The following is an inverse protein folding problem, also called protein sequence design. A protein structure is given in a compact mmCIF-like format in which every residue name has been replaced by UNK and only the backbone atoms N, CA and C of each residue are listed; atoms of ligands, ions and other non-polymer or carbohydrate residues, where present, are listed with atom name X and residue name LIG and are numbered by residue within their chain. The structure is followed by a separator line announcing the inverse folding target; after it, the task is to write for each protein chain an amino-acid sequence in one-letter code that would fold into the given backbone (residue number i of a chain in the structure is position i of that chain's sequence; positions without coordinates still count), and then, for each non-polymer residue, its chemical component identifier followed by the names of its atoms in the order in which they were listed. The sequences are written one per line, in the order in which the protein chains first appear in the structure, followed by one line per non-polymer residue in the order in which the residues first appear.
data_IF_042668226161
#
_entry.id   IF_042668226161
#
_cell.length_a   1.000
_cell.length_b   1.000
_cell.length_c   1.000
_cell.angle_alpha   90.00
_cell.angle_beta   90.00
_cell.angle_gamma   90.00
#
_symmetry.space_group_name_H-M   'P 1'
#
loop_
_entity.id
_entity.type
_entity.pdbx_description
1 polymer ?
#
# COMPACT_ATOMS: atom_id res chain seq x y z
N UNK A 1 23.58 2.03 8.81
CA UNK A 1 23.55 0.55 8.89
C UNK A 1 22.02 0.19 9.40
N UNK A 2 21.49 1.27 10.01
CA UNK A 2 20.40 0.08 11.38
C UNK A 2 18.96 0.21 10.52
N UNK A 3 18.59 1.13 9.62
CA UNK A 3 17.01 1.41 9.40
C UNK A 3 16.70 0.21 8.43
N UNK A 4 17.77 -0.51 7.84
CA UNK A 4 16.90 -1.37 7.40
C UNK A 4 16.89 -2.85 8.12
N UNK A 5 17.43 -3.31 8.73
CA UNK A 5 17.63 -4.19 10.13
C UNK A 5 15.95 -3.92 10.79
N UNK A 6 15.73 -2.32 11.26
CA UNK A 6 14.57 -2.34 12.06
C UNK A 6 12.93 -2.57 11.45
N UNK A 7 13.33 -2.63 9.90
CA UNK A 7 12.20 -2.89 9.52
C UNK A 7 11.82 -4.04 8.80
N UNK A 8 13.15 -5.20 8.62
CA UNK A 8 12.68 -6.17 8.85
C UNK A 8 12.19 -6.92 10.03
N UNK A 9 12.67 -6.28 11.10
CA UNK A 9 12.34 -6.17 12.40
C UNK A 9 10.77 -5.83 12.99
N UNK A 10 10.32 -5.61 12.01
CA UNK A 10 8.70 -5.13 12.46
C UNK A 10 7.90 -6.41 13.07
N UNK A 11 7.73 -6.51 14.39
CA UNK A 11 7.39 -7.72 15.13
C UNK A 11 6.11 -8.42 14.95
N UNK A 12 5.93 -9.14 13.68
CA UNK A 12 4.50 -9.95 13.50
C UNK A 12 3.92 -10.21 14.33
N UNK A 13 4.30 -10.48 15.44
CA UNK A 13 3.83 -11.08 16.40
C UNK A 13 3.01 -9.62 17.22
N UNK A 14 3.75 -8.73 17.38
CA UNK A 14 3.06 -7.89 18.14
C UNK A 14 2.14 -7.05 17.39
N UNK A 15 1.53 -6.74 15.73
CA UNK A 15 0.91 -6.67 14.93
C UNK A 15 -0.41 -7.65 14.76
N UNK A 16 -0.26 -8.99 15.46
CA UNK A 16 -0.83 -9.58 15.44
C UNK A 16 -2.61 -9.86 16.74
N UNK A 17 -1.41 -8.83 17.95
CA UNK A 17 -2.56 -9.33 18.89
C UNK A 17 -3.31 -8.30 19.55
N UNK A 18 -4.27 -7.72 18.47
CA UNK A 18 -4.91 -6.73 19.22
C UNK A 18 -6.28 -7.36 18.79
N UNK A 19 -6.91 -6.32 19.51
CA UNK A 19 -8.66 -6.20 19.89
C UNK A 19 -9.68 -5.71 18.67
N UNK A 20 -10.76 -6.39 18.72
CA UNK A 20 -11.63 -5.97 17.12
C UNK A 20 -12.22 -4.35 17.56
N UNK A 21 -12.15 -3.99 18.90
CA UNK A 21 -12.51 -2.59 19.30
C UNK A 21 -11.69 -1.44 18.77
N UNK A 22 -10.25 -1.61 18.81
CA UNK A 22 -8.76 -0.76 18.76
C UNK A 22 -9.22 -0.66 16.94
N UNK A 23 -9.42 -2.24 15.92
CA UNK A 23 -9.30 -1.75 14.36
C UNK A 23 -10.54 -1.43 14.33
N UNK A 24 -12.18 -1.19 14.72
CA UNK A 24 -12.80 -0.31 14.58
C UNK A 24 -12.50 1.23 15.03
N UNK A 25 -11.59 1.64 15.58
CA UNK A 25 -11.47 3.06 16.09
C UNK A 25 -10.06 3.20 14.78
N UNK A 26 -9.37 2.42 14.69
CA UNK A 26 -8.26 2.69 13.55
C UNK A 26 -9.21 3.19 11.90
N UNK A 27 -10.33 2.50 12.24
CA UNK A 27 -11.17 2.21 10.73
C UNK A 27 -11.88 3.59 10.62
N UNK A 28 -12.55 4.20 11.54
CA UNK A 28 -13.06 5.14 11.74
C UNK A 28 -12.04 6.24 11.92
N UNK A 29 -10.99 6.75 12.50
CA UNK A 29 -9.81 7.59 11.31
C UNK A 29 -9.44 7.53 10.40
N UNK A 30 -9.61 6.02 10.09
CA UNK A 30 -9.41 5.81 7.84
C UNK A 30 -10.26 6.90 7.00
N UNK A 31 -11.72 7.44 8.08
CA UNK A 31 -12.93 8.40 7.15
C UNK A 31 -12.60 9.96 7.77
N UNK A 32 -11.36 9.77 8.42
CA UNK A 32 -11.47 11.24 9.16
C UNK A 32 -10.38 11.93 8.91
N UNK A 33 -9.38 11.22 7.55
CA UNK A 33 -7.97 12.41 7.10
C UNK A 33 -6.73 11.98 7.59
N UNK A 34 -6.99 11.14 8.72
CA UNK A 34 -5.31 10.58 8.86
C UNK A 34 -4.25 9.82 8.27
N UNK A 35 -5.25 8.84 7.30
CA UNK A 35 -4.32 7.80 6.59
C UNK A 35 -3.98 8.27 4.86
N UNK A 36 -5.10 8.92 4.48
CA UNK A 36 -5.19 8.55 2.82
C UNK A 36 -3.39 9.78 2.50
N UNK A 37 -2.69 9.44 1.48
CA UNK A 37 -1.44 9.42 1.46
C UNK A 37 -0.26 8.67 2.21
N UNK A 38 -0.52 8.37 3.39
CA UNK A 38 0.27 7.69 4.15
C UNK A 38 0.40 6.20 3.67
N UNK A 39 1.83 5.98 3.75
CA UNK A 39 2.49 4.17 3.50
C UNK A 39 1.82 3.32 4.58
N UNK A 40 1.27 2.08 4.62
CA UNK A 40 0.82 1.21 5.41
C UNK A 40 0.99 -0.10 5.32
N UNK A 41 1.66 -0.64 6.21
CA UNK A 41 1.69 -2.59 6.34
C UNK A 41 0.55 -2.71 7.10
N UNK A 42 0.18 -4.09 6.40
CA UNK A 42 -1.16 -5.08 7.79
C UNK A 42 -1.08 -6.34 7.01
N UNK A 43 -1.47 -6.89 7.81
CA UNK A 43 -1.96 -8.36 7.45
C UNK A 43 -3.33 -8.33 6.78
N UNK A 44 -3.48 -9.16 5.71
CA UNK A 44 -4.86 -8.63 5.32
C UNK A 44 -5.42 -10.43 4.77
N UNK A 45 -6.37 -10.78 5.30
CA UNK A 45 -6.71 -12.11 4.99
C UNK A 45 -8.23 -11.66 3.49
N UNK A 46 -8.18 -11.54 2.45
CA UNK A 46 -9.10 -11.20 1.48
C UNK A 46 -10.05 -12.01 1.30
N UNK A 47 -11.82 -11.50 1.18
CA UNK A 47 -12.97 -11.93 1.24
C UNK A 47 -13.13 -12.93 0.04
N UNK A 48 -12.33 -13.27 -0.90
CA UNK A 48 -12.65 -13.85 -1.86
C UNK A 48 -11.34 -14.86 -2.36
N UNK A 49 -10.16 -15.14 -1.17
CA UNK A 49 -8.98 -15.36 -1.66
C UNK A 49 -9.14 -17.46 -2.40
N UNK A 50 -10.04 -17.72 -2.56
CA UNK A 50 -10.64 -19.01 -3.25
C UNK A 50 -10.25 -18.86 -4.43
N UNK A 51 -11.30 -17.86 -4.97
CA UNK A 51 -11.36 -17.28 -6.37
C UNK A 51 -10.16 -16.82 -6.88
N UNK A 52 -9.19 -15.86 -6.23
CA UNK A 52 -8.37 -15.17 -6.66
C UNK A 52 -7.18 -15.69 -7.10
N UNK A 53 -6.54 -15.43 -8.27
CA UNK A 53 -5.26 -16.47 -8.96
C UNK A 53 -3.95 -16.38 -7.28
N UNK A 54 -3.82 -14.95 -7.13
CA UNK A 54 -2.64 -14.78 -5.85
C UNK A 54 -3.79 -13.78 -5.19
N UNK A 55 -2.82 -13.56 -4.08
CA UNK A 55 -2.77 -12.46 -3.43
C UNK A 55 -2.00 -12.47 -2.41
N UNK A 56 -1.90 -10.95 -1.66
CA UNK A 56 -0.51 -10.82 -0.66
C UNK A 56 -1.14 -10.90 0.68
N UNK A 57 -0.28 -11.09 1.20
CA UNK A 57 -0.96 -11.48 2.76
C UNK A 57 -0.32 -10.09 3.73
N UNK A 58 0.71 -9.83 3.58
CA UNK A 58 0.96 -8.77 4.52
C UNK A 58 1.63 -7.25 3.25
N UNK A 59 0.40 -6.87 2.75
CA UNK A 59 0.74 -5.84 1.89
C UNK A 59 1.24 -4.48 2.25
N UNK A 60 2.16 -3.86 1.31
CA UNK A 60 2.78 -2.52 1.62
C UNK A 60 1.97 -1.52 0.73
N UNK A 61 1.20 -0.86 1.41
CA UNK A 61 -0.21 0.14 0.66
C UNK A 61 0.07 1.42 0.69
N UNK A 62 0.33 2.35 -0.36
CA UNK A 62 0.00 3.73 -0.12
C UNK A 62 -1.54 4.07 -0.37
N UNK A 63 -2.20 4.54 0.73
CA UNK A 63 -3.31 4.64 0.72
C UNK A 63 -4.30 5.93 0.00
N UNK A 64 -5.62 5.50 -0.83
CA UNK A 64 -6.13 6.11 -1.55
C UNK A 64 -6.73 7.21 -1.38
N UNK A 65 -7.44 6.61 -1.00
CA UNK A 65 -8.85 7.45 -0.06
C UNK A 65 -10.05 6.46 0.34
N UNK A 66 -11.23 6.56 1.10
CA UNK A 66 -12.17 5.61 1.16
C UNK A 66 -13.15 5.06 -0.36
N UNK A 67 -13.24 3.77 0.62
CA UNK A 67 -14.17 3.13 -0.40
C UNK A 67 -15.30 2.52 0.55
N UNK A 68 -16.30 2.00 -0.11
CA UNK A 68 -17.29 1.40 0.35
C UNK A 68 -16.91 -0.12 1.14
N UNK A 69 -17.00 -0.09 2.76
CA UNK A 69 -16.52 -0.99 3.28
C UNK A 69 -15.31 -1.46 3.92
N UNK A 70 -14.61 0.25 3.36
CA UNK A 70 -13.05 0.16 3.42
C UNK A 70 -12.01 1.19 3.10
N UNK A 71 -11.13 0.99 2.26
CA UNK A 71 -10.42 1.79 1.16
C UNK A 71 -9.89 1.63 0.04
N UNK A 72 -9.27 1.91 -0.99
CA UNK A 72 -8.58 2.08 -2.19
C UNK A 72 -7.21 1.99 -1.50
N UNK A 73 -6.05 1.95 -2.14
CA UNK A 73 -4.71 2.01 -1.90
C UNK A 73 -4.02 1.20 -3.14
N UNK A 74 -2.95 1.85 -3.39
CA UNK A 74 -1.55 1.13 -4.00
C UNK A 74 -0.84 0.07 -3.66
N UNK A 75 -1.20 -1.38 -3.50
CA UNK A 75 -0.05 -2.40 -3.21
C UNK A 75 0.96 -2.34 -3.94
N UNK A 76 2.40 -1.96 -3.38
CA UNK A 76 3.26 -1.86 -4.42
C UNK A 76 3.94 -3.05 -4.66
N UNK A 77 3.74 -3.95 -3.90
CA UNK A 77 3.71 -5.12 -4.09
C UNK A 77 4.02 -6.07 -5.82
N UNK A 78 2.30 -5.63 -5.90
CA UNK A 78 2.03 -5.89 -7.35
C UNK A 78 2.69 -5.37 -8.50
N UNK A 79 3.87 -4.34 -8.52
CA UNK A 79 4.19 -3.89 -8.95
C UNK A 79 5.75 -4.24 -9.14
N UNK A 80 6.75 -4.25 -10.69
CA UNK A 80 8.30 -4.37 -10.32
C UNK A 80 8.72 -3.44 -9.84
N UNK A 81 9.77 -3.68 -9.52
CA UNK A 81 10.90 -2.46 -8.71
C UNK A 81 10.78 -0.89 -9.76
N UNK A 82 11.30 -1.46 -10.86
CA UNK A 82 11.70 0.17 -11.66
C UNK A 82 10.14 1.05 -11.70
N UNK A 83 8.39 0.07 -11.76
CA UNK A 83 7.48 0.61 -11.69
C UNK A 83 7.57 1.53 -10.39
N UNK A 84 7.79 0.62 -9.78
CA UNK A 84 7.93 1.24 -7.60
C UNK A 84 8.59 2.25 -7.90
N UNK A 85 9.64 2.51 -8.38
CA UNK A 85 10.77 3.39 -8.56
C UNK A 85 10.20 4.97 -8.70
N UNK A 86 9.40 4.29 -10.35
CA UNK A 86 8.92 5.99 -10.91
C UNK A 86 7.82 6.39 -10.41
N UNK A 87 6.74 5.38 -9.32
CA UNK A 87 5.75 5.78 -8.75
C UNK A 87 6.16 6.80 -7.66
N UNK A 88 7.30 6.32 -7.01
CA UNK A 88 7.48 6.83 -5.42
C UNK A 88 8.18 8.45 -5.98
N UNK A 89 9.31 8.00 -7.00
CA UNK A 89 9.87 9.63 -7.82
C UNK A 89 8.70 10.37 -7.63
N UNK A 90 7.49 10.05 -8.55
CA UNK A 90 6.36 11.42 -8.13
C UNK A 90 5.32 11.95 -6.99
N UNK A 91 5.57 10.80 -6.43
CA UNK A 91 5.03 11.16 -5.20
C UNK A 91 5.94 12.13 -4.17
N UNK A 92 7.85 11.88 -4.10
CA UNK A 92 8.40 12.25 -3.60
C UNK A 92 8.32 13.76 -3.74
N UNK A 93 8.30 14.11 -5.43
CA UNK A 93 8.40 15.22 -5.67
C UNK A 93 7.52 16.34 -5.10
N UNK A 94 6.44 15.42 -4.69
CA UNK A 94 5.40 16.83 -4.20
C UNK A 94 5.90 17.05 -2.47
N UNK A 95 6.92 16.25 -1.95
CA UNK A 95 6.89 16.14 -0.43
C UNK A 95 7.82 17.13 0.06
N UNK A 96 8.89 17.41 -1.27
CA UNK A 96 9.93 18.43 -1.50
C UNK A 96 9.64 19.94 -1.36
N UNK A 97 8.57 19.85 -2.22
CA UNK A 97 8.40 21.14 -2.16
C UNK A 97 7.85 22.24 -0.96
N UNK A 98 8.34 23.50 -1.50
CA UNK A 98 8.65 24.12 -0.44
C UNK A 98 6.76 24.89 -0.51
N UNK A 99 6.17 24.40 0.12
CA UNK A 99 4.55 24.89 0.75
C UNK A 99 3.99 24.44 2.27
N UNK A 100 3.28 24.83 2.92
CA UNK A 100 2.93 24.09 3.35
C UNK A 100 2.15 23.11 3.85
N UNK A 101 2.08 22.58 4.93
CA UNK A 101 1.77 21.04 5.17
C UNK A 101 -0.02 20.94 4.17
N UNK A 102 -0.64 21.55 4.61
CA UNK A 102 -2.15 21.39 3.97
C UNK A 102 -1.98 21.78 2.30
N UNK A 103 -1.17 22.33 1.83
CA UNK A 103 -1.05 22.45 0.24
C UNK A 103 -0.32 20.66 -0.30
N UNK A 104 0.59 20.52 0.58
CA UNK A 104 1.37 19.44 0.42
C UNK A 104 0.66 18.51 0.15
N UNK A 105 -0.80 18.18 1.07
CA UNK A 105 -1.16 16.93 1.08
C UNK A 105 -2.63 17.16 0.38
N UNK A 106 -2.81 18.22 -0.33
CA UNK A 106 -4.04 18.62 -1.21
C UNK A 106 -3.15 18.13 -2.61
N UNK A 107 -2.00 18.20 -2.58
CA UNK A 107 -1.53 18.10 -4.31
C UNK A 107 -0.77 16.51 -4.02
N UNK A 108 -0.38 15.68 -2.81
CA UNK A 108 -0.25 14.60 -3.11
C UNK A 108 -1.86 13.56 -2.97
N UNK A 109 -2.56 13.99 -2.77
CA UNK A 109 -4.09 13.49 -2.99
C UNK A 109 -4.70 13.67 -4.21
N UNK A 110 -4.33 14.65 -4.81
CA UNK A 110 -4.62 15.05 -6.26
C UNK A 110 -3.53 13.83 -7.31
N UNK A 111 -2.16 14.27 -6.68
CA UNK A 111 -1.26 13.09 -7.53
C UNK A 111 -1.63 11.82 -7.50
N UNK A 112 -1.97 10.89 -6.75
CA UNK A 112 -2.50 9.48 -5.83
C UNK A 112 -3.82 9.78 -6.58
N UNK A 113 -4.49 10.24 -6.69
CA UNK A 113 -6.02 9.84 -7.57
C UNK A 113 -5.95 10.23 -9.04
N UNK A 114 -4.86 11.02 -9.71
CA UNK A 114 -4.15 11.10 -10.93
C UNK A 114 -3.33 9.50 -10.60
N UNK A 115 -2.44 9.09 -10.16
CA UNK A 115 -1.62 7.89 -10.45
C UNK A 115 -2.59 6.62 -10.50
N UNK A 116 -3.92 6.42 -9.33
CA UNK A 116 -4.61 5.09 -9.04
C UNK A 116 -5.37 5.18 -10.84
N UNK A 117 -5.18 6.00 -11.91
CA UNK A 117 -6.08 6.30 -12.76
C UNK A 117 -5.31 5.68 -13.92
N UNK A 118 -3.91 5.95 -13.81
CA UNK A 118 -3.25 5.33 -14.55
C UNK A 118 -3.33 4.09 -15.16
N UNK A 119 -3.21 3.40 -16.63
CA UNK A 119 -3.31 1.90 -16.56
C UNK A 119 -2.03 1.32 -16.23
N UNK A 120 -0.58 1.68 -16.14
CA UNK A 120 0.41 1.64 -15.36
C UNK A 120 0.21 0.96 -13.81
N UNK A 121 -0.42 1.54 -13.42
CA UNK A 121 -0.54 1.59 -11.43
C UNK A 121 -1.80 0.37 -11.39
N UNK A 122 -2.73 0.38 -12.62
CA UNK A 122 -4.09 -0.67 -12.45
C UNK A 122 -3.65 -2.07 -11.71
N UNK A 123 -2.41 -2.73 -11.61
CA UNK A 123 -2.15 -3.98 -11.11
C UNK A 123 -2.56 -3.85 -9.76
N UNK A 124 -1.88 -2.70 -9.29
CA UNK A 124 -1.54 -2.44 -7.99
C UNK A 124 -2.19 -1.96 -7.19
N UNK A 125 -3.80 -1.61 -7.87
CA UNK A 125 -4.70 -0.16 -7.08
C UNK A 125 -5.72 -1.76 -7.00
N UNK A 126 -6.02 -1.73 -5.45
CA UNK A 126 -6.54 -2.40 -4.66
C UNK A 126 -7.83 -1.77 -3.89
N UNK A 127 -8.81 -2.54 -3.50
CA UNK A 127 -9.92 -2.05 -2.54
C UNK A 127 -9.78 -3.31 -1.40
N UNK A 128 -9.63 -2.45 0.09
CA UNK A 128 -9.55 -3.23 1.24
C UNK A 128 -10.76 -3.04 1.87
N UNK A 129 -11.16 -4.38 2.45
CA UNK A 129 -12.42 -4.37 3.29
C UNK A 129 -11.69 -4.59 4.43
N UNK A 130 -11.99 -3.36 5.40
CA UNK A 130 -11.37 -3.23 6.31
C UNK A 130 -11.63 -4.42 7.45
N UNK A 131 -12.92 -5.20 7.29
CA UNK A 131 -13.35 -6.07 8.33
C UNK A 131 -12.43 -7.49 8.01
N UNK A 132 -11.46 -7.43 6.65
CA UNK A 132 -11.02 -8.48 6.55
C UNK A 132 -9.08 -7.92 6.89
N UNK A 133 -8.87 -6.89 7.08
CA UNK A 133 -7.52 -5.96 7.63
C UNK A 133 -7.80 -7.02 9.20
N UNK A 134 -6.34 -7.91 9.23
CA UNK A 134 -6.38 -8.90 10.60
C UNK A 134 -5.18 -8.11 11.64
N UNK A 135 -4.58 -6.70 11.20
CA UNK A 135 -3.37 -6.40 12.43
C UNK A 135 -3.87 -4.95 12.58
N UNK A 136 -2.88 -4.40 13.38
CA UNK A 136 -3.02 -2.85 13.10
C UNK A 136 -2.58 -2.35 12.13
N UNK A 137 -2.06 -1.37 11.62
CA UNK A 137 -1.78 -0.53 10.48
C UNK A 137 -0.48 -0.14 11.12
N UNK A 138 0.81 -0.49 10.37
CA UNK A 138 2.42 -0.48 10.87
C UNK A 138 2.30 0.89 9.51
N UNK A 139 2.56 2.00 9.98
CA UNK A 139 3.04 3.29 9.41
C UNK A 139 4.41 3.36 9.19
N UNK A 140 4.88 3.86 7.62
CA UNK A 140 6.37 3.28 7.38
C UNK A 140 6.31 5.45 6.90
N UNK A 141 7.10 5.74 7.73
CA UNK A 141 7.50 6.95 7.77
C UNK A 141 7.63 7.31 6.02
N UNK A 142 7.63 8.58 5.78
CA UNK A 142 7.98 9.12 4.78
C UNK A 142 9.73 8.75 4.40
N UNK A 143 10.44 9.24 5.18
CA UNK A 143 11.64 8.99 5.28
C UNK A 143 11.98 7.52 4.86
N UNK A 144 11.65 6.56 5.05
CA UNK A 144 11.57 4.93 4.86
C UNK A 144 10.79 4.70 3.74
N UNK A 145 10.02 5.13 2.87
CA UNK A 145 9.47 5.01 1.62
C UNK A 145 10.24 3.86 0.78
N UNK A 146 11.83 4.39 0.40
CA UNK A 146 12.58 4.28 -0.29
C UNK A 146 12.82 2.94 -0.42
N UNK A 147 13.21 2.91 1.07
CA UNK A 147 13.93 1.34 2.09
C UNK A 147 12.98 0.73 1.75
N UNK A 148 11.77 0.92 2.32
CA UNK A 148 10.30 -0.47 2.59
C UNK A 148 9.99 -0.36 0.86
N UNK A 149 9.68 -0.03 0.17
CA UNK A 149 9.93 -0.12 -1.18
C UNK A 149 10.57 -1.11 -1.94
N UNK A 150 11.89 -1.78 -1.61
CA UNK A 150 12.67 -2.15 -2.53
C UNK A 150 12.82 -3.55 -1.42
N UNK A 151 12.21 -3.73 0.06
CA UNK A 151 12.29 -4.73 1.05
C UNK A 151 11.87 -5.82 0.49
N UNK A 152 11.64 -7.36 0.34
CA UNK A 152 11.36 -8.24 -0.20
C UNK A 152 10.54 -8.03 1.07
N UNK A 153 9.55 -7.70 1.43
CA UNK A 153 8.37 -8.17 2.60
C UNK A 153 7.33 -8.69 1.62
N UNK A 154 6.72 -8.56 0.62
CA UNK A 154 5.61 -9.23 -0.45
C UNK A 154 5.49 -10.84 0.25
N UNK A 155 4.21 -10.87 0.88
CA UNK A 155 4.31 -12.45 1.10
C UNK A 155 2.55 -12.74 0.20
N UNK A 156 2.82 -13.49 -1.17
CA UNK A 156 2.33 -13.65 -2.07
C UNK A 156 1.60 -15.01 -1.71
N UNK A 157 0.44 -15.35 -1.48
CA UNK A 157 -0.52 -16.80 -1.77
C UNK A 157 -0.42 -17.22 -3.00
N UNK A 158 -0.26 -18.59 -3.84
CA UNK A 158 -0.68 -19.10 -5.02
C UNK A 158 -0.02 -18.45 -6.15
N UNK A 159 0.97 -17.82 -5.90
CA UNK A 159 2.10 -17.19 -6.82
C UNK A 159 3.56 -16.80 -6.21
N UNK A 160 4.46 -16.71 -6.43
CA UNK A 160 5.51 -16.17 -6.56
C UNK A 160 5.89 -14.21 -6.79
N UNK A 161 6.52 -13.75 -6.48
CA UNK A 161 6.65 -12.25 -7.00
C UNK A 161 6.75 -12.23 -8.49
N UNK A 162 8.04 -13.68 -9.10
CA UNK A 162 7.89 -13.61 -10.78
C UNK A 162 6.61 -13.46 -11.46
N UNK A 163 5.75 -14.46 -10.69
CA UNK A 163 4.82 -14.35 -11.88
C UNK A 163 3.66 -13.52 -11.44
N UNK A 164 3.53 -12.49 -10.36
CA UNK A 164 3.03 -11.30 -9.99
C UNK A 164 3.42 -10.52 -10.92
N UNK A 165 4.52 -10.15 -11.06
CA UNK A 165 5.38 -9.19 -11.99
C UNK A 165 5.13 -9.94 -13.61
N UNK A 166 4.78 -10.61 -13.62
CA UNK A 166 4.55 -11.24 -15.38
C UNK A 166 3.26 -10.75 -15.84
N UNK A 167 2.29 -11.20 -14.76
CA UNK A 167 0.96 -11.04 -14.69
C UNK A 167 0.67 -9.28 -14.91
N UNK A 168 1.28 -8.63 -13.82
CA UNK A 168 1.33 -6.90 -13.88
C UNK A 168 1.58 -6.68 -15.15
N UNK A 169 3.29 -6.68 -15.71
CA UNK A 169 3.11 -6.37 -17.00
C UNK A 169 2.27 -7.25 -18.28
N UNK A 170 1.50 -7.78 -18.28
CA UNK A 170 0.84 -8.37 -19.30
C UNK A 170 -0.63 -7.68 -19.64
N UNK A 171 -0.85 -7.17 -18.10
CA UNK A 171 -2.23 -6.11 -18.46
C UNK A 171 -1.88 -4.86 -18.05
N UNK A 172 -0.69 -4.19 -18.37
CA UNK A 172 0.14 -3.37 -18.59
C UNK A 172 -0.12 -3.00 -20.15
N UNK A 173 0.36 -4.32 -21.22
CA UNK A 173 0.71 -4.29 -22.10
C UNK A 173 -0.14 -4.42 -23.08
N UNK A 174 -1.57 -5.31 -22.18
CA UNK A 174 -2.69 -5.16 -22.83
C UNK A 174 -3.94 -3.69 -23.04
N UNK A 175 -3.24 -2.90 -22.50
CA UNK A 175 -4.13 -1.41 -22.42
C UNK A 175 -3.11 -0.56 -23.07
N UNK A 176 -1.60 -0.69 -23.59
CA UNK A 176 -1.52 0.33 -24.15
C UNK A 176 -1.29 0.02 -25.73
#
# INVERSE_FOLDING_TARGET
MNKAKNMRNINRQALIKEDPLTQRTALKNLSRTGLVGTMQMFFYDPKHKEKLPFYDLFPLVIVVGPAEGGFYGLNLHYLPPILRAKMLDALMETANMKAGEDAKFQITYKRLQAISKLKYYEPCFKHYLTKHVKSKFAEVPMPEWEIATFLPTAQFRKANSKKVYADSRKKIGKNA
#
